data_IF_495022600841
#
_entry.id   IF_495022600841
#
_cell.length_a   1.000
_cell.length_b   1.000
_cell.length_c   1.000
_cell.angle_alpha   90.00
_cell.angle_beta   90.00
_cell.angle_gamma   90.00
#
_symmetry.space_group_name_H-M   'P 1'
#
loop_
_entity.id
_entity.type
_entity.pdbx_description
1 polymer ?
#
# COMPACT_ATOMS: atom_id res chain seq x y z
N UNK A 1 -11.12 30.39 -9.78
CA UNK A 1 -11.17 28.61 -10.25
C UNK A 1 -9.57 28.42 -9.61
N UNK A 2 -9.97 27.24 -8.39
CA UNK A 2 -7.83 26.56 -7.68
C UNK A 2 -8.03 25.77 -8.66
N UNK A 3 -7.42 26.01 -9.83
CA UNK A 3 -6.72 25.20 -10.42
C UNK A 3 -5.56 24.07 -9.78
N UNK A 4 -6.25 22.78 -9.99
CA UNK A 4 -4.92 21.69 -10.20
C UNK A 4 -4.38 20.85 -8.90
N UNK A 5 -5.42 19.34 -9.18
CA UNK A 5 -5.37 18.27 -8.11
C UNK A 5 -3.38 18.33 -8.55
N UNK A 6 -2.81 17.88 -7.11
CA UNK A 6 -1.45 17.90 -6.48
C UNK A 6 -1.23 16.03 -6.72
N UNK A 7 -0.21 15.94 -8.23
CA UNK A 7 -0.08 14.32 -8.04
C UNK A 7 0.38 13.78 -6.25
N UNK A 8 -0.81 12.46 -6.27
CA UNK A 8 -0.01 11.90 -5.59
C UNK A 8 1.03 10.91 -6.12
N UNK A 9 2.09 10.53 -5.23
CA UNK A 9 3.27 9.96 -5.41
C UNK A 9 3.01 8.71 -4.82
N UNK A 10 2.56 7.38 -5.52
CA UNK A 10 2.34 5.87 -5.48
C UNK A 10 3.17 5.79 -4.19
N UNK A 11 2.11 5.32 -2.90
CA UNK A 11 2.85 5.01 -1.67
C UNK A 11 2.57 3.62 -1.77
N UNK A 12 4.20 3.03 -1.92
CA UNK A 12 4.59 1.41 -1.79
C UNK A 12 4.14 0.92 -0.26
N UNK A 13 3.14 0.45 0.22
CA UNK A 13 2.70 -0.63 1.36
C UNK A 13 3.12 -1.89 1.05
N UNK A 14 3.69 -2.38 2.33
CA UNK A 14 4.10 -4.33 2.26
C UNK A 14 3.05 -4.85 3.84
N UNK A 15 2.64 -5.54 3.02
CA UNK A 15 1.20 -6.30 3.93
C UNK A 15 2.15 -8.10 3.73
N UNK A 16 1.67 -8.41 5.46
CA UNK A 16 2.28 -9.73 5.47
C UNK A 16 0.83 -10.70 5.08
N UNK A 17 1.02 -11.78 4.18
CA UNK A 17 -0.13 -12.52 3.95
C UNK A 17 -0.55 -13.77 5.27
N UNK A 18 0.38 -13.85 6.15
CA UNK A 18 -0.39 -14.96 6.94
C UNK A 18 -0.72 -13.62 8.57
N UNK A 19 -0.45 -12.84 8.37
CA UNK A 19 -1.03 -12.10 9.56
C UNK A 19 -1.49 -10.83 9.45
N UNK A 20 -1.32 -10.30 8.07
CA UNK A 20 -2.19 -8.92 7.69
C UNK A 20 -1.45 -7.87 8.08
N UNK A 21 -0.37 -8.03 8.58
CA UNK A 21 1.04 -6.79 9.20
C UNK A 21 1.18 -5.67 8.11
N UNK A 22 0.86 -4.58 7.84
CA UNK A 22 1.21 -3.60 7.18
C UNK A 22 2.17 -2.68 7.64
N UNK A 23 3.28 -2.11 6.61
CA UNK A 23 4.64 -1.67 7.07
C UNK A 23 4.93 -0.87 4.97
N UNK A 24 5.30 0.64 5.62
CA UNK A 24 5.70 1.62 4.64
C UNK A 24 6.99 1.05 3.81
N UNK A 25 7.67 0.29 4.32
CA UNK A 25 9.31 -0.39 4.12
C UNK A 25 9.31 -1.58 4.18
N UNK A 26 10.15 -1.87 3.36
CA UNK A 26 10.47 -3.79 3.13
C UNK A 26 11.88 -3.74 3.96
N UNK A 27 11.17 -5.26 5.14
CA UNK A 27 12.25 -5.43 6.24
C UNK A 27 12.78 -6.94 5.95
N UNK A 28 12.42 -7.42 4.96
CA UNK A 28 12.63 -9.05 4.49
C UNK A 28 11.66 -9.86 5.43
N UNK A 29 11.73 -9.28 6.68
CA UNK A 29 10.92 -10.07 7.83
C UNK A 29 9.51 -9.65 8.54
N UNK A 30 8.36 -10.43 8.72
CA UNK A 30 7.61 -10.02 9.20
C UNK A 30 7.70 -9.51 11.04
N UNK A 31 7.30 -8.67 11.59
CA UNK A 31 7.54 -8.08 12.60
C UNK A 31 6.57 -9.28 13.48
N UNK A 32 5.13 -9.26 13.40
CA UNK A 32 4.21 -9.99 14.13
C UNK A 32 4.72 -11.53 13.69
N UNK A 33 4.21 -12.11 13.10
CA UNK A 33 4.79 -13.52 13.19
C UNK A 33 6.18 -14.26 12.82
N UNK A 34 7.14 -12.93 12.51
CA UNK A 34 8.89 -13.45 11.85
C UNK A 34 9.20 -14.31 11.15
N UNK A 35 7.61 -14.67 10.40
CA UNK A 35 8.52 -15.31 8.90
C UNK A 35 9.13 -14.74 8.05
N UNK A 36 9.56 -15.26 7.10
CA UNK A 36 10.78 -14.26 5.95
C UNK A 36 9.99 -15.10 4.60
N UNK A 37 9.95 -14.14 3.69
CA UNK A 37 8.70 -14.39 2.45
C UNK A 37 7.53 -14.03 2.03
N UNK A 38 6.81 -13.62 3.62
CA UNK A 38 4.95 -13.25 3.65
C UNK A 38 4.97 -12.06 3.55
N UNK A 39 6.07 -11.26 3.04
CA UNK A 39 5.83 -9.68 2.88
C UNK A 39 5.49 -9.54 1.18
N UNK A 40 4.34 -9.32 1.37
CA UNK A 40 4.20 -8.56 -0.47
C UNK A 40 4.11 -7.48 -0.67
N UNK A 41 4.48 -6.64 -1.67
CA UNK A 41 4.41 -4.93 -2.02
C UNK A 41 2.98 -4.99 -2.40
N UNK A 42 1.97 -3.94 -1.65
CA UNK A 42 1.02 -3.25 -2.34
C UNK A 42 1.48 -2.09 -2.58
N UNK A 43 0.89 -1.89 -3.78
CA UNK A 43 1.03 -0.46 -4.44
C UNK A 43 -0.08 0.11 -3.79
N UNK A 44 -0.24 0.75 -2.66
CA UNK A 44 -1.57 1.65 -2.33
C UNK A 44 -1.49 2.55 -3.82
N UNK A 45 -2.10 2.14 -4.76
CA UNK A 45 -2.61 2.52 -6.05
C UNK A 45 -3.57 3.69 -5.39
N UNK A 46 -3.06 4.93 -5.19
CA UNK A 46 -4.15 5.74 -4.87
C UNK A 46 -5.11 6.02 -5.60
N UNK A 47 -6.24 5.44 -5.01
CA UNK A 47 -7.54 5.12 -5.17
C UNK A 47 -7.93 6.23 -6.25
N UNK A 48 -7.44 6.35 -7.71
CA UNK A 48 -7.65 7.19 -8.50
C UNK A 48 -8.72 6.17 -9.93
N UNK A 49 -9.75 5.52 -9.12
CA UNK A 49 -10.56 4.88 -10.28
C UNK A 49 -11.96 5.83 -9.68
N UNK A 50 -12.74 6.54 -9.91
CA UNK A 50 -12.63 7.12 -10.72
C UNK A 50 -14.20 6.04 -11.12
N UNK A 51 -15.66 6.82 -11.26
CA UNK A 51 -16.27 6.11 -11.51
C UNK A 51 -17.48 4.89 -10.73
N UNK A 52 -18.22 5.37 -9.81
CA UNK A 52 -19.47 5.36 -9.67
C UNK A 52 -20.12 6.67 -9.14
N UNK A 53 -20.87 7.23 -10.41
CA UNK A 53 -21.94 6.83 -10.64
C UNK A 53 -23.19 6.79 -10.38
N UNK A 54 -24.20 8.07 -10.39
CA UNK A 54 -25.52 8.49 -9.92
C UNK A 54 -25.45 10.49 -10.11
#
# INVERSE_FOLDING_TARGET
MPTSKSSKAPKVSYHCTECGWSSPKWMGQCRECREWGTLEEVQAAGTSGGAVGG
#
